data_IF_783714169293
#
_entry.id   IF_783714169293
#
_cell.length_a   1.000
_cell.length_b   1.000
_cell.length_c   1.000
_cell.angle_alpha   90.00
_cell.angle_beta   90.00
_cell.angle_gamma   90.00
#
_symmetry.space_group_name_H-M   'P 1'
#
loop_
_entity.id
_entity.type
_entity.pdbx_description
1 polymer ?
#
# COMPACT_ATOMS: atom_id res chain seq x y z
N UNK A 1 17.59 -29.48 -40.53
CA UNK A 1 18.36 -28.50 -40.05
C UNK A 1 17.51 -27.82 -38.55
N UNK A 2 17.71 -28.59 -37.45
CA UNK A 2 16.76 -28.03 -36.45
C UNK A 2 16.84 -26.69 -36.24
N UNK A 3 14.84 -26.28 -35.61
CA UNK A 3 13.98 -25.28 -35.83
C UNK A 3 14.46 -24.46 -34.19
N UNK A 4 15.17 -23.45 -34.61
CA UNK A 4 15.22 -22.26 -33.13
C UNK A 4 14.30 -21.71 -32.51
N UNK A 5 13.68 -22.69 -31.78
CA UNK A 5 12.58 -22.19 -30.80
C UNK A 5 12.98 -21.14 -30.04
N UNK A 6 13.57 -20.26 -30.26
CA UNK A 6 13.95 -18.89 -29.04
C UNK A 6 12.73 -18.91 -28.11
N UNK A 7 12.82 -19.58 -27.45
CA UNK A 7 11.68 -19.45 -25.70
C UNK A 7 12.27 -17.61 -25.94
N UNK A 8 10.93 -17.02 -25.85
CA UNK A 8 11.00 -15.39 -25.53
C UNK A 8 11.28 -15.18 -24.38
N UNK A 9 12.87 -14.79 -23.59
CA UNK A 9 13.48 -14.71 -22.73
C UNK A 9 12.19 -13.65 -21.92
N UNK A 10 12.59 -14.03 -20.96
CA UNK A 10 11.69 -13.04 -19.12
C UNK A 10 12.18 -11.77 -19.24
N UNK A 11 11.65 -11.19 -20.12
CA UNK A 11 11.96 -9.63 -20.27
C UNK A 11 11.09 -8.94 -18.76
N UNK A 12 10.61 -9.85 -17.93
CA UNK A 12 9.68 -9.44 -16.89
C UNK A 12 10.52 -9.00 -15.65
N UNK A 13 11.93 -8.99 -15.17
CA UNK A 13 12.39 -8.70 -14.19
C UNK A 13 13.50 -8.01 -13.99
N UNK A 14 13.30 -6.61 -14.74
CA UNK A 14 14.75 -5.83 -14.95
C UNK A 14 14.45 -4.44 -13.81
N UNK A 15 15.50 -4.58 -12.69
CA UNK A 15 14.98 -4.08 -11.60
C UNK A 15 14.28 -2.74 -11.44
N UNK A 16 14.36 -1.94 -13.01
CA UNK A 16 13.89 -0.58 -13.19
C UNK A 16 12.58 -0.74 -13.09
N UNK A 17 11.93 -1.92 -14.39
CA UNK A 17 10.31 -2.63 -14.30
C UNK A 17 10.00 -3.02 -13.14
N UNK A 18 10.19 -3.44 -12.35
CA UNK A 18 10.12 -3.96 -10.52
C UNK A 18 9.95 -3.00 -10.02
N UNK A 19 10.39 -1.88 -9.96
CA UNK A 19 10.32 -0.43 -9.37
C UNK A 19 9.06 0.00 -9.26
N UNK A 20 8.87 0.21 -10.89
CA UNK A 20 7.56 0.48 -11.70
C UNK A 20 6.07 0.03 -11.46
N UNK A 21 6.34 -1.51 -11.65
CA UNK A 21 5.54 -2.59 -11.15
C UNK A 21 4.73 -2.81 -10.30
N UNK A 22 5.78 -2.44 -8.81
CA UNK A 22 5.56 -2.31 -7.95
C UNK A 22 4.61 -1.11 -7.17
N UNK A 23 5.31 -0.07 -7.51
CA UNK A 23 4.55 1.46 -7.22
C UNK A 23 2.87 1.35 -7.51
N UNK A 24 3.28 0.79 -9.49
CA UNK A 24 1.63 1.11 -10.09
C UNK A 24 0.70 -0.17 -9.45
N UNK A 25 1.02 -0.97 -8.78
CA UNK A 25 0.55 -1.93 -7.87
C UNK A 25 -0.10 -1.64 -6.64
N UNK A 26 1.37 -0.89 -5.84
CA UNK A 26 0.66 0.24 -4.53
C UNK A 26 -0.65 0.75 -5.19
N UNK A 27 -0.14 1.72 -6.02
CA UNK A 27 -1.32 2.80 -6.25
C UNK A 27 -2.41 2.39 -6.50
N UNK A 28 -3.00 1.43 -6.99
CA UNK A 28 -3.97 0.27 -7.84
C UNK A 28 -4.84 -0.08 -6.42
N UNK A 29 -3.72 -0.79 -5.72
CA UNK A 29 -4.57 -0.96 -4.21
C UNK A 29 -4.82 0.14 -3.66
N UNK A 30 -4.25 0.65 -3.16
CA UNK A 30 -4.55 2.29 -2.55
C UNK A 30 -5.64 2.81 -2.75
N UNK A 31 -6.12 2.47 -4.10
CA UNK A 31 -7.33 3.16 -4.73
C UNK A 31 -8.60 2.65 -4.57
N UNK A 32 -8.55 1.21 -3.90
CA UNK A 32 -9.62 0.38 -3.56
C UNK A 32 -9.82 0.71 -1.94
N UNK A 33 -11.28 1.22 -1.68
CA UNK A 33 -12.01 1.62 -0.64
C UNK A 33 -11.98 0.26 0.47
N UNK A 34 -11.65 -1.23 0.35
CA UNK A 34 -11.08 -1.72 1.42
C UNK A 34 -9.80 -1.95 1.55
N UNK A 35 -8.85 -1.19 1.06
CA UNK A 35 -7.74 -1.09 1.29
C UNK A 35 -7.26 0.53 2.22
N UNK A 36 -8.15 1.51 1.19
CA UNK A 36 -7.57 3.25 1.70
C UNK A 36 -8.86 3.59 2.14
N UNK A 37 -9.37 4.18 3.06
CA UNK A 37 -10.54 4.97 3.13
C UNK A 37 -10.80 5.86 3.92
N UNK A 38 -10.79 7.10 3.52
CA UNK A 38 -10.61 8.63 3.78
C UNK A 38 -12.49 9.08 4.94
N UNK A 39 -12.75 8.76 6.15
CA UNK A 39 -13.76 9.80 6.60
C UNK A 39 -13.66 10.51 7.55
N UNK A 40 -13.95 12.01 7.65
CA UNK A 40 -13.29 12.65 8.08
C UNK A 40 -11.94 13.00 8.08
N UNK A 41 -11.55 13.40 9.29
CA UNK A 41 -10.12 13.48 9.39
C UNK A 41 -9.17 11.99 10.20
N UNK A 42 -10.15 10.85 9.50
CA UNK A 42 -9.83 9.45 9.87
C UNK A 42 -9.46 8.77 8.51
N UNK A 43 -7.86 8.34 8.66
CA UNK A 43 -7.56 7.38 7.37
C UNK A 43 -7.52 5.91 7.94
N UNK A 44 -8.55 4.75 7.41
CA UNK A 44 -8.99 4.13 7.48
C UNK A 44 -7.64 3.47 6.56
N UNK A 45 -6.58 2.26 7.15
CA UNK A 45 -5.92 1.13 6.52
C UNK A 45 -6.52 0.04 6.46
N UNK A 46 -6.17 -0.67 5.54
CA UNK A 46 -6.55 -2.64 5.86
C UNK A 46 -5.78 -3.02 7.03
N UNK A 47 -6.35 -4.29 7.78
CA UNK A 47 -5.59 -4.74 9.01
C UNK A 47 -4.54 -5.56 8.73
N UNK A 48 -3.98 -5.82 7.24
CA UNK A 48 -3.05 -6.60 6.74
C UNK A 48 -1.65 -6.00 7.10
N UNK A 49 -1.99 -4.30 7.15
CA UNK A 49 -1.34 -2.95 7.17
C UNK A 49 -0.93 -3.17 8.72
N UNK A 50 -1.82 -3.54 9.81
CA UNK A 50 -1.61 -3.78 10.93
C UNK A 50 -0.97 -4.69 11.47
N UNK A 51 -0.73 -6.29 10.96
CA UNK A 51 -0.52 -7.03 10.88
C UNK A 51 1.15 -7.36 10.77
N UNK A 52 1.13 -6.81 9.64
CA UNK A 52 2.18 -6.69 9.55
C UNK A 52 3.24 -5.38 9.16
N UNK A 53 2.48 -4.08 9.92
CA UNK A 53 2.90 -2.67 9.95
C UNK A 53 4.26 -2.72 10.96
N UNK A 54 4.73 -3.48 11.67
CA UNK A 54 6.30 -3.29 12.34
C UNK A 54 7.11 -4.11 11.41
N UNK A 55 7.34 -5.07 10.37
CA UNK A 55 7.98 -4.57 9.18
C UNK A 55 8.15 -4.08 8.07
N UNK A 56 7.11 -3.44 8.15
CA UNK A 56 6.84 -2.04 7.15
C UNK A 56 8.37 -1.23 7.54
N UNK A 57 9.47 -0.66 7.35
CA UNK A 57 10.78 -0.35 7.67
C UNK A 57 10.27 1.17 7.31
N UNK A 58 10.82 2.02 8.23
CA UNK A 58 11.15 3.19 8.26
C UNK A 58 11.10 4.34 6.50
N UNK A 59 11.54 3.27 6.02
CA UNK A 59 11.93 3.95 4.57
C UNK A 59 10.66 5.75 4.07
N UNK A 60 9.28 5.33 4.65
CA UNK A 60 8.52 6.25 4.66
C UNK A 60 8.21 7.68 5.83
N UNK A 61 8.54 7.19 6.85
CA UNK A 61 8.74 7.75 8.53
C UNK A 61 9.37 8.98 8.50
N UNK A 62 9.88 9.70 6.84
CA UNK A 62 11.00 10.89 6.87
C UNK A 62 10.25 11.64 5.98
N UNK A 63 8.76 10.92 5.17
CA UNK A 63 8.32 11.77 4.59
C UNK A 63 7.53 12.86 4.93
N UNK A 64 6.86 12.34 5.99
CA UNK A 64 5.44 13.21 7.17
C UNK A 64 6.49 13.66 8.37
N UNK A 65 6.78 14.87 8.62
CA UNK A 65 7.41 15.30 9.60
C UNK A 65 5.70 15.82 10.66
N UNK A 66 5.58 14.56 11.38
CA UNK A 66 4.69 14.97 12.27
C UNK A 66 4.81 14.71 13.85
N UNK A 67 4.70 15.47 15.26
CA UNK A 67 4.93 14.81 16.12
C UNK A 67 3.95 13.71 16.37
N UNK A 68 4.56 12.64 15.39
CA UNK A 68 3.40 11.25 15.68
C UNK A 68 4.76 10.05 16.09
N UNK A 69 3.90 8.84 16.47
CA UNK A 69 5.04 7.79 16.64
C UNK A 69 5.22 7.26 15.23
N UNK A 70 6.17 7.09 15.16
CA UNK A 70 6.82 6.22 14.28
C UNK A 70 5.89 5.50 13.36
N UNK A 71 5.74 4.38 13.42
CA UNK A 71 4.50 3.83 12.77
C UNK A 71 3.30 4.82 11.86
N UNK A 72 2.50 5.96 12.66
CA UNK A 72 1.59 6.43 11.43
C UNK A 72 2.09 7.44 11.13
N UNK A 73 3.74 7.89 11.07
CA UNK A 73 4.47 8.16 10.24
C UNK A 73 4.74 7.56 9.24
N UNK A 74 4.88 6.75 9.16
CA UNK A 74 5.24 5.34 8.01
C UNK A 74 4.62 5.12 6.89
N UNK A 75 2.66 5.15 7.61
CA UNK A 75 1.63 5.08 6.76
C UNK A 75 1.50 6.17 6.52
N UNK A 76 1.91 6.92 6.96
CA UNK A 76 1.15 8.87 6.30
C UNK A 76 1.78 9.10 4.98
N UNK A 77 3.43 8.66 5.37
CA UNK A 77 4.22 8.49 4.14
C UNK A 77 3.80 7.23 2.97
N UNK A 78 3.30 6.49 3.53
CA UNK A 78 3.06 5.38 2.55
C UNK A 78 1.79 6.22 1.54
N UNK A 79 0.93 6.66 2.28
CA UNK A 79 -0.54 7.20 1.93
C UNK A 79 0.02 8.34 1.03
N UNK A 80 0.90 9.35 1.51
CA UNK A 80 1.34 10.64 0.61
C UNK A 80 2.28 10.10 -0.80
N UNK A 81 2.51 9.23 -0.69
CA UNK A 81 3.43 8.56 -1.82
C UNK A 81 2.88 8.37 -2.98
N UNK A 82 2.27 7.52 -2.40
CA UNK A 82 1.08 6.22 -3.40
C UNK A 82 -0.40 6.39 -3.66
N UNK A 83 -1.04 7.51 -2.58
CA UNK A 83 -2.55 7.33 -2.73
C UNK A 83 -3.13 7.70 -3.35
N UNK A 84 -4.52 8.31 -3.70
CA UNK A 84 -5.56 9.27 -4.47
C UNK A 84 -4.79 10.13 -3.78
N UNK A 85 -4.56 11.28 -5.02
CA UNK A 85 -4.37 12.35 -5.24
C UNK A 85 -5.03 13.38 -3.71
N UNK A 86 -6.32 13.48 -3.61
CA UNK A 86 -6.29 14.21 -2.54
C UNK A 86 -6.57 13.75 -0.97
N UNK A 87 -6.18 12.23 -0.73
CA UNK A 87 -5.84 11.13 0.51
C UNK A 87 -4.34 11.69 0.43
N UNK A 88 -3.42 11.55 -0.52
CA UNK A 88 -2.32 11.96 -0.70
C UNK A 88 -2.08 13.33 0.07
N UNK A 89 -2.53 14.12 -0.47
CA UNK A 89 -2.33 15.55 -0.25
C UNK A 89 -2.54 15.73 1.63
N UNK A 90 -3.84 15.49 1.86
CA UNK A 90 -4.08 14.80 3.48
C UNK A 90 -2.93 13.93 4.20
N UNK A 91 -2.68 13.14 3.89
CA UNK A 91 -1.80 11.78 4.41
C UNK A 91 -0.11 13.16 4.71
N UNK A 92 0.22 14.30 3.61
CA UNK A 92 1.52 14.80 4.12
C UNK A 92 1.06 15.84 4.78
N UNK A 93 0.04 16.21 5.41
CA UNK A 93 -0.14 17.27 6.58
C UNK A 93 0.03 16.67 7.72
N UNK A 94 0.31 15.34 7.62
CA UNK A 94 0.84 14.57 9.17
C UNK A 94 -0.73 14.58 10.06
N UNK A 95 -1.97 15.16 9.90
CA UNK A 95 -3.14 15.58 10.80
C UNK A 95 -3.85 14.68 10.90
N UNK A 96 -3.79 13.35 9.68
CA UNK A 96 -5.23 12.78 9.84
C UNK A 96 -4.94 11.25 11.00
N UNK A 97 -5.70 10.94 11.21
CA UNK A 97 -5.85 9.82 12.37
C UNK A 97 -5.36 8.39 12.04
N UNK A 98 -4.73 7.80 12.12
CA UNK A 98 -4.21 6.31 11.69
C UNK A 98 -5.13 5.14 12.52
N UNK A 99 -6.11 4.55 11.49
CA UNK A 99 -6.76 3.67 12.62
C UNK A 99 -6.85 2.25 11.11
N UNK A 100 -7.41 1.09 11.09
CA UNK A 100 -7.65 -0.06 10.70
C UNK A 100 -8.95 -0.78 10.31
N UNK A 101 -9.31 -1.01 9.14
CA UNK A 101 -10.36 -1.37 8.89
C UNK A 101 -10.63 -2.95 9.34
N UNK A 102 -11.91 -3.00 9.98
CA UNK A 102 -12.10 -4.56 10.40
C UNK A 102 -11.86 -5.56 9.54
N UNK A 103 -10.85 -6.37 9.66
CA UNK A 103 -11.07 -7.30 8.66
C UNK A 103 -12.25 -8.47 8.62
N UNK A 104 -12.52 -8.68 7.06
CA UNK A 104 -13.57 -9.24 6.48
C UNK A 104 -13.59 -10.66 7.05
N UNK A 105 -13.58 -11.49 7.78
CA UNK A 105 -13.31 -12.70 8.20
C UNK A 105 -13.92 -13.76 7.03
N UNK A 106 -15.09 -13.33 6.67
CA UNK A 106 -16.59 -14.11 5.51
C UNK A 106 -15.28 -14.61 4.23
N UNK A 107 -14.20 -13.50 3.87
CA UNK A 107 -13.49 -13.99 2.97
C UNK A 107 -12.93 -15.56 3.33
N UNK A 108 -12.71 -15.97 4.49
CA UNK A 108 -12.33 -17.29 4.47
C UNK A 108 -13.62 -18.09 5.16
N UNK A 109 -14.65 -17.49 4.81
CA UNK A 109 -15.80 -18.68 4.72
C UNK A 109 -16.05 -19.72 3.66
N UNK A 110 -15.38 -20.96 3.87
CA UNK A 110 -14.95 -21.86 3.26
C UNK A 110 -16.40 -22.85 2.91
N UNK A 111 -17.30 -22.27 3.52
CA UNK A 111 -18.76 -22.71 3.75
C UNK A 111 -19.32 -23.35 2.06
N UNK A 112 -19.29 -23.68 1.74
CA UNK A 112 -19.59 -24.54 0.41
C UNK A 112 -21.11 -24.29 0.20
N UNK A 113 -21.80 -23.78 -0.57
CA UNK A 113 -23.19 -23.23 -0.62
C UNK A 113 -23.35 -24.59 -2.01
#
# INVERSE_FOLDING_TARGET
>A
MVQDTRVPVLEVNRADTLRTQLADSTRKTLAKTNWLRLDGNTLYLTAILDWFGDDFVSHFGHTVSAGRAERDRVFLGLVATYGPSKIASLAHTGTPIIRFLKYDWTLNDISER
#
